data_IF_381740562547
#
_entry.id   IF_381740562547
#
_cell.length_a   1.000
_cell.length_b   1.000
_cell.length_c   1.000
_cell.angle_alpha   90.00
_cell.angle_beta   90.00
_cell.angle_gamma   90.00
#
_symmetry.space_group_name_H-M   'P 1'
#
loop_
_entity.id
_entity.type
_entity.pdbx_description
1 polymer ?
#
# COMPACT_ATOMS: atom_id res chain seq x y z
N UNK A 1 51.32 7.01 1.37
CA UNK A 1 50.34 7.88 0.42
C UNK A 1 50.53 9.10 0.80
N UNK A 2 50.01 10.37 0.04
CA UNK A 2 50.06 11.47 0.51
C UNK A 2 48.69 11.96 1.59
N UNK A 3 48.61 12.78 2.10
CA UNK A 3 47.41 13.19 3.11
C UNK A 3 46.13 14.19 2.03
N UNK A 4 46.70 14.45 1.48
CA UNK A 4 45.65 14.69 0.19
C UNK A 4 45.01 13.85 -0.35
N UNK A 5 45.59 13.11 -1.12
CA UNK A 5 45.20 11.45 -1.01
C UNK A 5 44.01 10.92 -0.67
N UNK A 6 44.13 10.87 0.34
CA UNK A 6 43.41 10.12 1.40
C UNK A 6 42.17 11.04 1.20
N UNK A 7 42.20 12.53 1.59
CA UNK A 7 41.03 13.48 1.77
C UNK A 7 40.05 12.93 0.38
N UNK A 8 40.95 13.40 -0.86
CA UNK A 8 40.14 12.94 -2.14
C UNK A 8 39.11 11.74 -2.04
N UNK A 9 39.96 10.52 -1.93
CA UNK A 9 39.16 9.14 -1.76
C UNK A 9 37.74 9.36 -0.74
N UNK A 10 38.37 9.67 0.72
CA UNK A 10 37.07 9.95 1.54
C UNK A 10 35.81 11.02 1.23
N UNK A 11 36.35 12.18 0.12
CA UNK A 11 35.26 12.99 -0.43
C UNK A 11 34.38 12.03 -0.98
N UNK A 12 34.90 11.35 -2.28
CA UNK A 12 34.34 10.75 -3.26
C UNK A 12 33.54 9.79 -2.52
N UNK A 13 33.93 9.38 -1.59
CA UNK A 13 33.16 7.63 -1.10
C UNK A 13 32.40 8.51 -0.22
N UNK A 14 32.09 9.32 0.20
CA UNK A 14 30.68 10.43 1.12
C UNK A 14 29.93 10.68 -0.40
N UNK A 15 30.41 10.82 -1.16
CA UNK A 15 29.15 11.18 -2.45
C UNK A 15 28.62 10.40 -2.93
N UNK A 16 29.74 9.04 -3.13
CA UNK A 16 28.79 7.93 -3.92
C UNK A 16 28.16 7.32 -2.45
N UNK A 17 28.51 7.32 -1.14
CA UNK A 17 27.36 6.89 -0.28
C UNK A 17 26.67 7.83 -0.11
N UNK A 18 26.29 8.99 -0.44
CA UNK A 18 25.29 9.73 -0.18
C UNK A 18 23.99 9.58 -1.14
N UNK A 19 23.85 9.30 -2.60
CA UNK A 19 23.61 8.67 -3.23
C UNK A 19 22.20 7.74 -2.77
N UNK A 20 22.82 6.69 -2.53
CA UNK A 20 21.63 5.51 -2.66
C UNK A 20 21.29 5.74 -1.35
N UNK A 21 21.87 6.50 0.08
CA UNK A 21 20.96 6.92 1.54
C UNK A 21 19.98 7.80 1.11
N UNK A 22 20.14 8.94 0.16
CA UNK A 22 19.45 10.06 -0.59
C UNK A 22 17.77 8.91 -1.24
N UNK A 23 18.14 8.27 -1.86
CA UNK A 23 17.61 7.60 -2.92
C UNK A 23 16.72 6.57 -2.02
N UNK A 24 17.23 5.86 -0.90
CA UNK A 24 16.52 4.83 0.31
C UNK A 24 15.65 5.77 1.20
N UNK A 25 16.04 7.40 1.23
CA UNK A 25 15.29 8.20 2.11
C UNK A 25 13.65 8.47 1.04
N UNK A 26 14.07 9.36 -0.05
CA UNK A 26 13.02 9.37 -0.61
C UNK A 26 11.92 8.19 -1.09
N UNK A 27 12.22 7.19 -1.05
CA UNK A 27 11.77 6.03 -1.32
C UNK A 27 10.64 4.72 -0.18
N UNK A 28 11.72 5.26 1.00
CA UNK A 28 11.37 4.99 2.15
C UNK A 28 9.58 4.92 2.16
N UNK A 29 8.89 6.14 2.37
CA UNK A 29 7.98 6.36 2.83
C UNK A 29 7.68 7.75 1.91
N UNK A 30 7.14 7.36 0.57
CA UNK A 30 6.27 7.98 -0.61
C UNK A 30 5.16 8.55 -0.07
N UNK A 31 4.76 10.33 -0.26
CA UNK A 31 3.65 10.55 0.62
C UNK A 31 2.24 9.92 -0.25
N UNK A 32 1.35 9.32 0.86
CA UNK A 32 0.09 9.46 -0.42
C UNK A 32 0.21 8.60 -1.67
N UNK A 33 0.80 6.90 -1.40
CA UNK A 33 1.29 6.87 -2.87
C UNK A 33 0.08 5.73 -4.01
N UNK A 34 -1.02 5.76 -3.33
CA UNK A 34 -2.08 5.22 -3.54
C UNK A 34 -3.70 6.22 -4.00
N UNK A 35 -3.93 5.93 -5.32
CA UNK A 35 -5.44 6.54 -5.30
C UNK A 35 -6.20 5.57 -6.13
N UNK A 36 -7.53 5.61 -5.79
CA UNK A 36 -7.99 5.05 -6.15
C UNK A 36 -9.32 5.44 -6.80
N UNK A 37 -10.05 4.73 -7.94
CA UNK A 37 -10.94 5.36 -8.63
C UNK A 37 -11.92 4.30 -9.06
N UNK A 38 -13.26 4.79 -8.55
CA UNK A 38 -14.66 4.07 -8.81
C UNK A 38 -14.47 3.70 -10.38
N UNK A 39 -14.85 2.60 -10.79
CA UNK A 39 -14.77 1.89 -12.38
C UNK A 39 -16.43 1.47 -12.48
N UNK A 40 -16.63 1.02 -11.39
CA UNK A 40 -18.63 1.22 -11.59
C UNK A 40 -18.96 0.01 -10.98
N UNK A 41 -20.52 -0.27 -10.51
CA UNK A 41 -20.98 -0.77 -9.08
C UNK A 41 -21.72 -2.06 -9.77
N UNK A 42 -21.18 -3.31 -9.73
CA UNK A 42 -22.35 -4.65 -9.92
C UNK A 42 -23.60 -4.83 -8.72
N UNK A 43 -24.60 -4.90 -9.16
CA UNK A 43 -25.55 -4.35 -8.17
C UNK A 43 -25.71 -6.55 -8.16
N UNK A 44 -25.89 -6.86 -6.79
CA UNK A 44 -26.32 -8.30 -6.46
C UNK A 44 -26.88 -9.01 -7.48
N UNK A 45 -27.16 -10.00 -8.25
CA UNK A 45 -28.09 -10.50 -8.86
C UNK A 45 -29.06 -10.84 -8.18
N UNK A 46 -30.13 -11.03 -8.20
CA UNK A 46 -31.10 -11.77 -6.98
C UNK A 46 -31.71 -12.60 -7.18
N UNK A 47 -30.13 -13.58 -7.93
CA UNK A 47 -30.81 -14.86 -8.08
C UNK A 47 -30.18 -16.37 -7.13
N UNK A 48 -31.40 -15.92 -5.65
CA UNK A 48 -30.87 -16.65 -4.55
C UNK A 48 -31.65 -16.34 -3.42
N UNK A 49 -32.05 -17.03 -2.33
CA UNK A 49 -32.30 -16.73 -1.00
C UNK A 49 -30.62 -16.70 0.18
N UNK A 50 -29.42 -16.21 -0.24
CA UNK A 50 -28.87 -15.30 0.05
C UNK A 50 -28.74 -14.08 -0.57
N UNK A 51 -28.33 -13.04 0.59
CA UNK A 51 -27.85 -11.89 0.52
C UNK A 51 -26.40 -11.71 -0.10
N UNK A 52 -26.46 -12.03 -1.70
CA UNK A 52 -25.32 -11.61 -2.42
C UNK A 52 -24.72 -10.33 -1.84
N UNK A 53 -23.51 -9.81 -2.03
CA UNK A 53 -22.91 -8.45 -1.89
C UNK A 53 -22.98 -8.23 -2.83
N UNK A 54 -23.17 -6.81 -3.42
CA UNK A 54 -22.49 -5.96 -4.55
C UNK A 54 -21.13 -6.11 -4.67
N UNK A 55 -20.75 -5.86 -6.13
CA UNK A 55 -19.48 -5.33 -6.09
C UNK A 55 -18.94 -4.20 -6.58
N UNK A 56 -18.04 -3.34 -5.78
CA UNK A 56 -17.54 -1.94 -6.51
C UNK A 56 -16.57 -2.26 -7.17
N UNK A 57 -16.70 -2.15 -8.31
CA UNK A 57 -15.05 -2.21 -9.18
C UNK A 57 -14.41 -0.67 -9.28
N UNK A 58 -12.88 -1.00 -8.95
CA UNK A 58 -12.05 0.05 -9.10
C UNK A 58 -10.56 -0.55 -9.32
N UNK A 59 -10.10 0.89 -9.73
CA UNK A 59 -8.54 0.71 -10.35
C UNK A 59 -7.94 1.70 -9.21
N UNK A 60 -7.18 1.00 -8.37
CA UNK A 60 -5.90 0.98 -7.88
C UNK A 60 -4.37 1.75 -8.33
N UNK A 61 -4.29 2.97 -8.64
CA UNK A 61 -2.97 3.52 -9.05
C UNK A 61 -1.91 4.05 -7.99
N UNK A 62 -0.53 3.48 -8.42
CA UNK A 62 0.55 3.68 -8.02
C UNK A 62 1.24 4.60 -8.41
N UNK A 63 0.65 6.23 -7.79
CA UNK A 63 1.45 7.62 -8.29
C UNK A 63 2.96 7.59 -7.85
N UNK A 64 3.56 6.91 -7.23
CA UNK A 64 5.13 6.62 -6.40
C UNK A 64 6.01 6.07 -7.71
N UNK A 65 7.28 6.40 -7.54
CA UNK A 65 8.15 5.78 -8.49
C UNK A 65 8.41 4.42 -7.91
N UNK A 66 8.03 3.31 -6.72
CA UNK A 66 8.39 2.63 -6.47
C UNK A 66 7.41 1.50 -6.01
N UNK A 67 7.51 0.37 -6.61
CA UNK A 67 6.50 -0.52 -6.66
C UNK A 67 5.75 0.01 -4.54
N UNK A 68 4.78 -0.42 -4.66
CA UNK A 68 4.02 -0.46 -3.37
C UNK A 68 3.22 -1.40 -3.20
N UNK A 69 2.95 -2.47 -1.84
CA UNK A 69 2.24 -3.35 -1.50
C UNK A 69 1.43 -2.80 -0.50
N UNK A 70 0.46 -3.32 -0.60
CA UNK A 70 -1.16 -2.49 -0.23
C UNK A 70 -1.16 -4.42 0.55
N UNK A 71 -1.48 -3.66 1.95
CA UNK A 71 -1.45 -4.60 3.17
C UNK A 71 -2.90 -5.04 3.37
N UNK A 72 -3.71 -3.87 3.43
CA UNK A 72 -5.11 -3.94 3.60
C UNK A 72 -5.67 -2.39 2.94
N UNK A 73 -6.85 -2.50 2.88
CA UNK A 73 -7.33 -1.36 2.98
C UNK A 73 -9.23 -1.47 3.64
N UNK A 74 -9.67 0.04 3.98
CA UNK A 74 -10.95 -0.11 4.48
C UNK A 74 -11.70 0.89 3.52
N UNK A 75 -12.78 0.58 3.47
CA UNK A 75 -13.54 1.80 3.09
C UNK A 75 -14.39 2.66 4.06
N UNK A 76 -14.57 3.84 4.76
CA UNK A 76 -14.61 4.87 5.56
C UNK A 76 -15.75 5.65 4.93
N UNK A 77 -16.79 6.12 5.54
CA UNK A 77 -17.71 7.36 5.28
C UNK A 77 -16.82 8.09 5.79
N UNK A 78 -16.90 9.33 4.71
CA UNK A 78 -16.13 10.61 5.17
C UNK A 78 -16.90 11.21 6.63
N UNK A 79 -16.44 11.52 8.22
CA UNK A 79 -16.87 12.12 8.84
C UNK A 79 -17.62 10.91 9.77
N UNK A 80 -17.51 9.51 9.39
CA UNK A 80 -18.00 8.43 10.12
C UNK A 80 -17.18 7.16 10.74
N UNK A 81 -16.51 7.16 11.69
CA UNK A 81 -15.38 6.40 11.74
C UNK A 81 -15.65 5.12 12.17
N UNK A 82 -17.23 4.63 12.36
CA UNK A 82 -17.40 2.99 12.98
C UNK A 82 -17.78 2.29 11.60
N UNK A 83 -18.05 3.30 10.38
CA UNK A 83 -18.59 2.58 8.84
C UNK A 83 -17.48 1.57 8.51
N UNK A 84 -16.91 0.60 8.91
CA UNK A 84 -16.19 -0.32 8.66
C UNK A 84 -16.39 -1.42 7.48
N UNK A 85 -16.15 -1.44 5.66
CA UNK A 85 -16.50 -2.13 4.46
C UNK A 85 -14.85 -2.63 4.50
N UNK A 86 -14.33 -3.50 4.30
CA UNK A 86 -13.24 -4.03 3.91
C UNK A 86 -13.03 -4.53 2.09
N UNK A 87 -12.73 -3.45 1.36
CA UNK A 87 -12.32 -3.94 -0.02
C UNK A 87 -11.35 -4.98 -0.34
N UNK A 88 -10.96 -5.10 0.98
CA UNK A 88 -9.71 -5.98 0.41
C UNK A 88 -10.11 -7.54 1.14
N UNK A 89 -11.53 -7.46 1.85
CA UNK A 89 -11.68 -8.90 2.78
C UNK A 89 -11.57 -10.23 1.93
N UNK A 90 -11.38 -10.39 1.15
CA UNK A 90 -11.02 -11.56 0.42
C UNK A 90 -9.06 -11.94 0.58
N UNK A 91 -8.55 -10.93 0.45
CA UNK A 91 -7.20 -10.98 0.99
C UNK A 91 -7.56 -11.02 2.40
N UNK A 92 -7.24 -12.50 3.32
CA UNK A 92 -6.66 -12.49 4.61
C UNK A 92 -5.92 -11.86 5.27
N UNK A 93 -6.26 -11.08 6.61
CA UNK A 93 -5.34 -10.14 7.20
C UNK A 93 -3.68 -11.06 7.44
N UNK A 94 -2.79 -10.61 6.50
CA UNK A 94 -1.92 -11.60 6.53
C UNK A 94 -0.49 -11.03 6.95
N UNK A 95 -0.15 -11.51 7.84
CA UNK A 95 0.87 -11.22 9.05
C UNK A 95 1.99 -11.60 8.68
N UNK A 96 2.55 -11.64 7.39
CA UNK A 96 4.01 -12.27 7.24
C UNK A 96 5.20 -11.58 5.70
N UNK A 97 6.08 -11.84 5.43
CA UNK A 97 6.72 -10.96 4.92
C UNK A 97 6.88 -12.17 3.46
N UNK A 98 6.21 -13.15 3.50
CA UNK A 98 6.72 -14.01 2.56
C UNK A 98 5.22 -14.37 1.96
N UNK A 99 4.02 -14.46 2.43
CA UNK A 99 2.72 -14.46 1.79
C UNK A 99 2.48 -13.88 0.31
N UNK A 100 2.25 -14.62 -0.53
CA UNK A 100 1.79 -14.09 -1.80
C UNK A 100 1.02 -13.25 -1.58
N UNK A 101 -0.24 -12.94 -0.95
CA UNK A 101 -1.18 -12.42 -0.48
C UNK A 101 -1.07 -10.74 -1.04
N UNK A 102 -0.43 -10.40 -0.68
CA UNK A 102 -0.09 -8.66 -0.91
C UNK A 102 0.07 -8.54 -2.30
N UNK A 103 -0.93 -7.70 -2.74
CA UNK A 103 -1.13 -7.04 -4.38
C UNK A 103 -0.05 -5.62 -4.31
N UNK A 104 0.71 -6.41 -5.37
CA UNK A 104 2.20 -5.49 -5.85
C UNK A 104 1.47 -4.33 -6.02
N UNK A 105 1.69 -3.26 -6.43
CA UNK A 105 1.09 -2.33 -7.58
C UNK A 105 2.82 -1.78 -8.25
N UNK A 106 2.97 -2.05 -9.06
CA UNK A 106 4.27 -1.07 -9.75
C UNK A 106 4.30 0.14 -9.98
N UNK A 107 5.21 0.83 -10.16
CA UNK A 107 5.40 2.57 -10.10
C UNK A 107 4.67 2.43 -10.90
N UNK A 108 3.99 4.31 -10.88
CA UNK A 108 3.28 4.52 -12.09
C UNK A 108 2.39 3.63 -13.09
N UNK A 109 1.68 2.13 -12.31
CA UNK A 109 0.71 1.71 -12.76
C UNK A 109 -0.15 1.36 -12.07
N UNK A 110 -1.33 1.40 -13.07
CA UNK A 110 -2.81 1.01 -12.28
C UNK A 110 -3.27 -0.42 -12.09
N UNK A 111 -3.83 -0.92 -11.66
CA UNK A 111 -4.26 -2.60 -11.24
C UNK A 111 -6.27 -2.60 -11.05
N UNK A 112 -6.73 -3.29 -11.67
CA UNK A 112 -8.42 -3.41 -11.58
C UNK A 112 -7.74 -3.99 -9.69
N UNK A 113 -8.61 -3.73 -9.37
CA UNK A 113 -9.48 -4.15 -7.83
C UNK A 113 -11.14 -4.14 -7.67
N UNK A 114 -11.50 -4.97 -6.48
CA UNK A 114 -12.85 -4.89 -6.16
C UNK A 114 -13.19 -5.07 -4.87
N UNK A 115 -14.10 -4.41 -4.11
CA UNK A 115 -14.33 -4.46 -3.31
C UNK A 115 -16.30 -5.28 -2.94
N UNK A 116 -16.16 -6.29 -1.83
CA UNK A 116 -17.56 -6.63 -1.96
C UNK A 116 -18.41 -5.64 -0.91
N UNK A 117 -19.48 -5.00 -1.24
CA UNK A 117 -20.20 -4.45 -0.39
C UNK A 117 -21.41 -5.08 -0.29
N UNK A 118 -22.17 -4.50 1.15
CA UNK A 118 -23.00 -4.99 1.58
C UNK A 118 -24.50 -4.27 1.03
N UNK A 119 -25.20 -4.82 0.03
CA UNK A 119 -26.27 -3.62 -0.27
C UNK A 119 -27.23 -2.88 0.46
N UNK A 120 -27.37 -3.66 1.90
CA UNK A 120 -28.29 -2.75 2.67
C UNK A 120 -27.54 -1.73 3.49
N UNK A 121 -25.93 -1.50 3.18
CA UNK A 121 -25.52 -0.49 4.02
C UNK A 121 -24.92 0.50 3.13
N UNK A 122 -24.85 0.59 1.99
CA UNK A 122 -24.69 1.63 1.12
C UNK A 122 -25.32 1.95 -0.62
N UNK A 123 -26.48 2.58 -0.25
CA UNK A 123 -27.02 3.82 -1.33
C UNK A 123 -26.50 3.89 -2.18
N UNK A 124 -26.58 3.86 -3.73
CA UNK A 124 -25.40 4.37 -4.85
C UNK A 124 -25.25 5.97 -4.69
N UNK A 125 -25.74 6.44 -4.08
CA UNK A 125 -25.33 8.13 -3.26
C UNK A 125 -24.28 7.99 -2.43
N UNK A 126 -24.38 7.05 -1.68
CA UNK A 126 -23.62 6.55 -0.53
C UNK A 126 -21.88 6.74 -0.18
N UNK A 127 -21.59 6.98 -2.53
CA UNK A 127 -20.29 5.87 -3.05
C UNK A 127 -19.70 8.14 -3.05
N UNK A 128 -20.48 9.10 -2.76
CA UNK A 128 -19.59 10.63 -3.45
C UNK A 128 -18.73 10.84 -2.20
N UNK A 129 -18.91 10.27 -0.77
CA UNK A 129 -18.39 10.65 0.41
C UNK A 129 -17.22 9.36 0.91
N UNK A 130 -16.87 8.84 0.31
CA UNK A 130 -16.41 7.18 0.75
C UNK A 130 -14.60 7.85 0.99
N UNK A 131 -14.83 7.40 1.48
CA UNK A 131 -12.93 7.73 1.89
C UNK A 131 -12.18 6.12 1.70
N UNK A 132 -11.21 5.79 1.11
CA UNK A 132 -10.43 4.37 1.39
C UNK A 132 -8.86 4.74 2.57
N UNK A 133 -9.18 4.12 3.75
CA UNK A 133 -8.49 4.19 4.42
C UNK A 133 -7.55 2.66 4.26
N UNK A 134 -6.15 2.73 4.34
CA UNK A 134 -5.28 1.77 3.54
C UNK A 134 -4.10 1.77 4.07
N UNK A 135 -3.52 0.25 4.42
CA UNK A 135 -2.37 0.22 5.09
C UNK A 135 -1.18 -0.13 3.86
N UNK A 136 -0.03 0.40 3.69
CA UNK A 136 1.01 -0.11 2.40
C UNK A 136 2.41 0.60 2.83
N UNK A 137 3.03 -0.80 2.03
CA UNK A 137 4.55 -0.77 2.39
C UNK A 137 5.27 -0.49 1.07
N UNK A 138 6.55 0.31 1.01
CA UNK A 138 7.35 0.53 -0.11
C UNK A 138 8.25 -0.56 -0.38
N UNK A 139 8.86 -0.91 -1.76
CA UNK A 139 9.25 -2.44 -1.83
C UNK A 139 10.53 -2.32 -0.64
N UNK A 140 11.48 -1.19 -0.79
CA UNK A 140 12.29 -0.65 0.13
C UNK A 140 12.15 -1.07 1.78
N UNK A 141 11.19 -0.99 2.88
CA UNK A 141 10.71 -0.95 3.64
C UNK A 141 10.35 -3.03 3.73
N UNK A 142 9.74 -3.47 2.33
CA UNK A 142 9.35 -4.91 2.41
C UNK A 142 10.75 -5.53 2.92
N UNK A 143 11.85 -5.04 1.74
CA UNK A 143 13.10 -5.88 1.93
C UNK A 143 13.61 -5.88 3.06
N UNK A 144 13.72 -4.33 3.45
CA UNK A 144 14.20 -3.93 4.95
C UNK A 144 13.81 -5.07 5.82
N UNK A 145 12.18 -4.86 5.93
CA UNK A 145 11.85 -6.08 7.15
C UNK A 145 12.25 -7.36 6.49
N UNK A 146 12.28 -8.18 5.34
CA UNK A 146 12.60 -9.08 5.24
C UNK A 146 13.94 -9.24 5.82
N UNK A 147 14.89 -8.32 5.67
CA UNK A 147 16.20 -8.37 6.02
C UNK A 147 16.83 -8.45 7.86
N UNK A 148 15.79 -7.56 8.01
CA UNK A 148 15.06 -7.83 9.55
C UNK A 148 15.21 -8.55 10.13
N UNK A 149 13.92 -9.53 9.37
CA UNK A 149 14.23 -11.10 9.81
C UNK A 149 14.77 -11.62 9.54
N UNK A 150 15.47 -12.10 8.54
CA UNK A 150 16.37 -12.84 8.72
C UNK A 150 17.23 -12.67 9.48
N UNK A 151 17.90 -11.46 9.81
CA UNK A 151 18.51 -10.94 10.82
C UNK A 151 18.28 -11.94 12.25
N UNK A 152 17.42 -11.08 12.51
CA UNK A 152 16.64 -12.13 14.10
C UNK A 152 16.60 -13.71 14.42
N UNK A 153 16.35 -14.17 13.02
CA UNK A 153 16.29 -15.39 13.30
C UNK A 153 17.70 -15.89 13.17
N UNK A 154 18.68 -15.66 12.46
CA UNK A 154 20.45 -16.50 12.19
C UNK A 154 21.00 -15.41 13.10
N UNK A 155 20.91 -14.61 13.85
CA UNK A 155 22.15 -13.97 14.60
C UNK A 155 22.18 -14.79 16.20
N UNK A 156 22.90 -14.62 16.89
CA UNK A 156 22.94 -14.93 18.01
C UNK A 156 22.43 -15.05 19.02
N UNK A 157 21.71 -15.53 20.26
CA UNK A 157 20.53 -15.22 21.04
C UNK A 157 21.46 -13.59 21.97
N UNK A 158 22.62 -13.71 22.10
CA UNK A 158 22.84 -12.74 22.75
C UNK A 158 23.30 -11.03 21.83
N UNK A 159 22.75 -11.49 20.48
CA UNK A 159 22.24 -10.18 19.84
C UNK A 159 21.27 -9.70 19.47
N UNK A 160 20.38 -10.48 19.63
CA UNK A 160 18.54 -10.32 19.41
C UNK A 160 18.25 -9.51 20.26
N UNK A 161 18.28 -8.82 21.22
CA UNK A 161 18.12 -7.93 21.97
C UNK A 161 18.23 -6.57 21.36
N UNK A 162 19.63 -6.25 20.28
CA UNK A 162 19.77 -5.35 19.65
C UNK A 162 19.11 -4.82 18.39
N UNK A 163 18.18 -6.37 18.40
CA UNK A 163 17.29 -6.21 16.93
C UNK A 163 15.94 -5.48 17.36
N UNK A 164 15.62 -4.33 17.05
CA UNK A 164 14.66 -3.78 16.96
C UNK A 164 13.26 -4.88 16.58
N UNK A 165 12.16 -5.41 17.81
CA UNK A 165 11.22 -6.08 17.17
C UNK A 165 9.80 -4.92 16.46
N UNK A 166 10.10 -4.13 17.32
CA UNK A 166 8.55 -2.89 17.20
C UNK A 166 9.10 -2.35 16.07
N UNK A 167 8.96 -2.61 15.15
CA UNK A 167 9.22 -1.63 13.79
C UNK A 167 7.86 -1.29 12.67
N UNK A 168 7.32 -0.13 12.62
CA UNK A 168 6.21 -0.29 12.38
C UNK A 168 5.92 -0.92 10.80
N UNK A 169 5.15 -1.65 10.81
CA UNK A 169 4.90 -3.17 9.90
C UNK A 169 4.12 -2.26 8.81
N UNK A 170 3.49 -1.42 8.74
CA UNK A 170 3.18 -0.69 7.42
C UNK A 170 3.14 0.90 7.66
N UNK A 171 2.77 1.72 6.94
CA UNK A 171 2.61 3.30 6.89
C UNK A 171 0.90 3.40 6.13
N UNK A 172 0.00 4.52 6.96
CA UNK A 172 -1.18 4.46 6.88
C UNK A 172 -1.67 5.98 6.04
N UNK A 173 -2.80 5.26 5.12
CA UNK A 173 -3.04 6.92 4.36
C UNK A 173 -4.41 6.59 4.09
N UNK A 174 -5.23 8.08 4.16
CA UNK A 174 -6.42 8.02 3.59
C UNK A 174 -6.51 8.96 2.40
N UNK A 175 -7.38 8.69 1.28
CA UNK A 175 -7.53 9.00 0.31
C UNK A 175 -9.37 9.12 -0.35
N UNK A 176 -9.56 9.96 -0.71
CA UNK A 176 -11.18 9.77 -1.19
C UNK A 176 -11.13 8.97 -2.04
N UNK A 177 -12.47 8.31 -2.82
CA UNK A 177 -12.52 7.49 -3.57
C UNK A 177 -12.93 8.28 -4.92
N UNK A 178 -12.09 8.74 -5.76
CA UNK A 178 -12.36 9.53 -7.19
C UNK A 178 -13.19 8.68 -8.01
N UNK A 179 -13.95 9.82 -8.43
CA UNK A 179 -15.01 9.05 -9.12
C UNK A 179 -14.57 8.56 -10.94
N UNK A 180 -15.40 7.66 -11.90
CA UNK A 180 -15.00 7.18 -12.67
C UNK A 180 -14.24 8.08 -13.61
N UNK A 181 -13.42 7.78 -14.55
CA UNK A 181 -13.09 8.74 -15.42
C UNK A 181 -14.27 9.19 -16.33
N UNK A 182 -14.97 10.20 -16.83
CA UNK A 182 -16.15 10.06 -18.18
C UNK A 182 -15.47 9.58 -18.75
N UNK A 183 -15.87 8.64 -19.38
CA UNK A 183 -15.66 8.00 -20.71
C UNK A 183 -15.13 8.97 -21.68
N UNK A 184 -13.97 9.75 -21.86
CA UNK A 184 -13.57 10.21 -23.19
C UNK A 184 -13.90 9.77 -24.46
N UNK A 185 -15.24 10.27 -25.09
CA UNK A 185 -15.86 10.29 -26.02
C UNK A 185 -14.62 10.24 -27.21
N UNK A 186 -14.21 8.98 -27.58
CA UNK A 186 -13.03 8.52 -28.74
C UNK A 186 -13.63 9.67 -30.33
N UNK A 187 -12.67 10.74 -29.91
CA UNK A 187 -13.97 11.21 -31.50
C UNK A 187 -13.58 10.43 -33.03
#
# INVERSE_FOLDING_TARGET
MSRRVKLIITALFLVLLAIPTVYVILTWSPPNPLRFRLVGYEDPSRKGQFRDSGKLNMIVENTSSVPVYVVWATMKRAGNPDSVADPFSQLREVYGPDDSDSMIIPPHTSLPCFCPVLQDEYPASAFENIELFYGWMSANRVKASQARIWLFLRVPEFVRPCIPINWPTHDQDTTPLLPALSARSSP
#
